data_IF_084070099382
#
_entry.id   IF_084070099382
#
_cell.length_a   1.000
_cell.length_b   1.000
_cell.length_c   1.000
_cell.angle_alpha   90.00
_cell.angle_beta   90.00
_cell.angle_gamma   90.00
#
_symmetry.space_group_name_H-M   'P 1'
#
loop_
_entity.id
_entity.type
_entity.pdbx_description
1 polymer ?
#
# COMPACT_ATOMS: atom_id res chain seq x y z
N UNK A 1 -3.28 2.63 -1.48
CA UNK A 1 -2.77 2.82 0.27
C UNK A 1 -3.76 1.64 1.23
N UNK A 2 -4.90 2.17 1.59
CA UNK A 2 -5.52 0.59 2.68
C UNK A 2 -5.43 -0.31 2.40
N UNK A 3 -5.15 -1.44 1.26
CA UNK A 3 -5.85 -2.28 0.61
C UNK A 3 -3.78 -3.16 1.01
N UNK A 4 -2.93 -2.30 0.42
CA UNK A 4 -1.43 -2.65 0.00
C UNK A 4 -0.93 -2.54 1.75
N UNK A 5 -1.58 -1.67 2.45
CA UNK A 5 -0.95 -0.92 3.76
C UNK A 5 0.70 -0.12 3.30
N UNK A 6 0.41 0.86 2.55
CA UNK A 6 1.65 1.49 1.90
C UNK A 6 1.45 3.06 2.18
N UNK A 7 2.74 3.76 2.51
CA UNK A 7 2.80 4.76 2.68
C UNK A 7 2.10 5.88 1.45
N UNK A 8 1.57 7.13 1.25
CA UNK A 8 1.52 8.17 0.50
C UNK A 8 2.37 8.20 -0.69
N UNK A 9 3.80 8.35 -0.03
CA UNK A 9 4.89 8.80 -0.28
C UNK A 9 5.60 7.02 -1.22
N UNK A 10 5.52 5.89 -1.20
CA UNK A 10 6.11 5.09 -1.76
C UNK A 10 5.05 4.85 -2.66
N UNK A 11 3.09 4.68 -2.43
CA UNK A 11 2.12 5.08 -3.48
C UNK A 11 2.46 5.76 -4.35
N UNK A 12 2.89 6.77 -4.05
CA UNK A 12 3.51 8.19 -5.37
C UNK A 12 4.25 7.99 -6.19
N UNK A 13 5.54 7.40 -5.72
CA UNK A 13 6.43 6.80 -6.13
C UNK A 13 6.48 5.81 -7.04
N UNK A 14 5.44 4.77 -7.13
CA UNK A 14 5.62 4.05 -7.58
C UNK A 14 5.23 3.64 -9.01
N UNK A 15 5.65 3.22 -9.90
CA UNK A 15 5.99 2.87 -11.47
C UNK A 15 5.48 1.81 -11.89
N UNK A 16 4.78 1.60 -13.24
CA UNK A 16 4.26 0.61 -13.14
C UNK A 16 5.07 -0.94 -13.37
N UNK A 17 6.37 -0.70 -13.97
CA UNK A 17 7.50 -1.77 -13.37
C UNK A 17 7.42 -2.80 -12.23
N UNK A 18 6.93 -1.91 -10.78
CA UNK A 18 7.07 -2.19 -9.89
C UNK A 18 6.09 -2.94 -9.50
N UNK A 19 5.35 -3.16 -9.80
CA UNK A 19 3.94 -4.06 -9.88
C UNK A 19 4.17 -5.36 -10.58
N UNK A 20 4.24 -6.16 -9.69
CA UNK A 20 5.03 -7.62 -10.04
C UNK A 20 3.87 -8.53 -9.56
N UNK A 21 3.68 -9.71 -10.24
CA UNK A 21 2.75 -11.02 -10.01
C UNK A 21 4.02 -12.18 -10.14
N UNK A 22 4.03 -12.86 -9.30
CA UNK A 22 4.92 -13.95 -9.08
C UNK A 22 4.22 -15.51 -8.73
N UNK A 23 3.74 -16.42 -9.93
CA UNK A 23 2.65 -17.52 -9.66
C UNK A 23 0.80 -16.37 -9.42
N UNK A 24 0.70 -16.89 -8.25
CA UNK A 24 -0.98 -16.18 -7.79
C UNK A 24 -1.00 -15.56 -6.93
N UNK A 25 0.53 -14.69 -7.05
CA UNK A 25 0.76 -13.92 -5.88
C UNK A 25 1.36 -12.23 -6.25
N UNK A 26 0.83 -11.22 -5.90
CA UNK A 26 0.90 -10.19 -6.27
C UNK A 26 1.98 -8.74 -5.45
N UNK A 27 2.65 -8.12 -5.79
CA UNK A 27 3.80 -7.49 -5.29
C UNK A 27 3.98 -6.33 -5.43
N UNK A 28 4.24 -5.00 -4.86
CA UNK A 28 4.45 -3.91 -5.12
C UNK A 28 6.25 -3.80 -4.54
N UNK A 29 6.73 -3.37 -5.70
CA UNK A 29 8.61 -2.96 -5.25
C UNK A 29 8.61 -1.64 -4.43
N UNK A 30 9.15 -1.32 -3.41
CA UNK A 30 8.95 -0.10 -2.88
C UNK A 30 10.55 0.04 -2.31
N UNK A 31 11.19 1.24 -2.26
CA UNK A 31 12.25 1.87 -2.03
C UNK A 31 12.09 1.45 -0.50
N UNK A 32 13.11 1.32 -0.04
CA UNK A 32 12.97 1.35 1.43
C UNK A 32 13.69 3.47 2.07
N UNK A 33 13.61 3.68 2.94
CA UNK A 33 13.69 4.81 3.26
C UNK A 33 15.24 5.38 3.86
N UNK A 34 15.68 4.05 3.90
CA UNK A 34 16.80 3.98 5.16
C UNK A 34 18.15 4.65 4.20
N UNK A 35 19.46 4.74 5.00
CA UNK A 35 20.46 5.67 4.02
C UNK A 35 20.82 4.82 3.33
N UNK A 36 20.56 3.72 3.22
CA UNK A 36 21.31 2.65 1.52
C UNK A 36 19.59 2.75 0.59
N UNK A 37 19.72 3.76 -0.34
CA UNK A 37 18.51 3.61 -1.48
C UNK A 37 18.45 2.48 -2.21
N UNK A 38 19.29 1.42 -2.23
CA UNK A 38 19.56 0.27 -2.73
C UNK A 38 18.67 -0.95 -2.46
N UNK A 39 18.22 -1.02 -0.86
CA UNK A 39 17.42 -1.66 -0.59
C UNK A 39 16.02 -2.14 -1.29
N UNK A 40 15.30 -2.84 -2.26
CA UNK A 40 14.16 -2.90 -2.56
C UNK A 40 13.62 -4.14 -2.05
N UNK A 41 12.35 -3.49 -1.42
CA UNK A 41 11.36 -4.47 -0.50
C UNK A 41 9.98 -4.92 -1.64
N UNK A 42 9.40 -6.47 -1.47
CA UNK A 42 8.21 -6.77 -1.67
C UNK A 42 7.45 -6.72 -0.88
N UNK A 43 6.10 -5.40 -1.26
CA UNK A 43 5.21 -5.75 -0.39
C UNK A 43 3.76 -6.08 -0.99
N UNK A 44 3.26 -7.12 -0.19
CA UNK A 44 1.90 -7.74 -0.56
C UNK A 44 1.46 -6.60 -1.12
N UNK A 45 0.50 -7.30 -2.20
CA UNK A 45 -0.54 -6.59 -2.45
C UNK A 45 -1.86 -7.17 -3.07
N UNK A 46 -2.93 -6.86 -3.29
CA UNK A 46 -4.43 -7.22 -2.58
C UNK A 46 -4.74 -7.45 -4.55
N UNK A 47 -4.74 -8.90 -4.83
CA UNK A 47 -4.72 -9.53 -6.30
C UNK A 47 -6.15 -8.30 -7.12
N UNK A 48 -6.70 -8.12 -6.26
CA UNK A 48 -7.99 -7.32 -6.92
C UNK A 48 -7.47 -6.01 -7.52
N UNK A 49 -7.14 -4.76 -6.27
CA UNK A 49 -6.21 -3.83 -6.76
C UNK A 49 -5.09 -3.84 -7.48
N UNK A 50 -4.40 -4.97 -7.83
CA UNK A 50 -3.52 -5.23 -9.18
C UNK A 50 -3.59 -5.25 -10.15
N UNK A 51 -4.82 -6.24 -10.61
CA UNK A 51 -5.64 -6.58 -11.44
C UNK A 51 -6.26 -4.74 -12.22
N UNK A 52 -7.36 -4.15 -11.02
CA UNK A 52 -7.71 -3.05 -11.28
C UNK A 52 -6.74 -1.67 -11.42
N UNK A 53 -5.48 -1.62 -11.11
CA UNK A 53 -4.51 -0.34 -11.60
C UNK A 53 -3.96 -1.08 -12.82
N UNK A 54 -3.42 -2.53 -13.29
CA UNK A 54 -3.04 -2.77 -14.44
C UNK A 54 -4.10 -2.48 -15.37
N UNK A 55 -5.28 -2.81 -15.51
CA UNK A 55 -6.36 -2.23 -16.29
C UNK A 55 -6.28 -0.74 -16.68
N UNK A 56 -6.02 -0.05 -15.45
CA UNK A 56 -5.62 1.40 -15.75
C UNK A 56 -4.52 1.61 -16.08
N UNK A 57 -3.91 1.48 -16.12
CA UNK A 57 -2.32 1.28 -16.91
C UNK A 57 -2.74 1.20 -18.22
N UNK A 58 -3.67 0.45 -19.21
CA UNK A 58 -3.34 0.04 -20.07
C UNK A 58 -4.30 0.85 -20.95
N UNK A 59 -5.31 1.25 -20.04
CA UNK A 59 -6.19 2.56 -20.74
C UNK A 59 -5.88 3.38 -21.00
N UNK A 60 -4.82 3.76 -19.98
CA UNK A 60 -4.10 5.09 -19.84
C UNK A 60 -2.92 5.36 -20.73
N UNK A 61 -2.42 4.16 -20.80
CA UNK A 61 -0.94 4.08 -22.02
C UNK A 61 -0.17 4.09 -20.93
N UNK A 62 0.44 4.09 -19.76
CA UNK A 62 1.12 3.96 -18.74
C UNK A 62 2.32 3.12 -19.22
N UNK A 63 3.20 3.80 -19.38
CA UNK A 63 4.73 2.76 -19.86
C UNK A 63 5.35 2.37 -18.66
N UNK A 64 6.19 0.77 -18.48
CA UNK A 64 6.77 0.32 -17.39
C UNK A 64 7.90 1.46 -16.79
N UNK A 65 7.99 2.90 -17.47
CA UNK A 65 8.47 3.75 -16.24
C UNK A 65 8.21 4.64 -15.96
N UNK A 66 6.87 4.84 -16.33
CA UNK A 66 5.89 6.05 -15.90
C UNK A 66 5.42 5.60 -14.40
N UNK A 67 4.99 6.70 -13.93
CA UNK A 67 4.46 6.67 -12.25
C UNK A 67 2.87 6.65 -12.70
N UNK A 68 2.39 5.20 -11.82
CA UNK A 68 1.28 4.83 -12.18
C UNK A 68 0.28 6.51 -11.58
N UNK A 69 0.68 7.18 -11.01
CA UNK A 69 -0.08 8.00 -10.57
C UNK A 69 0.94 9.84 -10.85
N UNK A 70 0.39 9.59 -12.08
CA UNK A 70 1.35 10.91 -12.61
C UNK A 70 0.36 12.70 -12.52
N UNK A 71 1.11 13.24 -12.74
CA UNK A 71 -0.16 14.61 -12.85
C UNK A 71 0.26 14.78 -14.81
N UNK A 72 -0.78 15.75 -14.98
CA UNK A 72 -1.18 15.99 -16.47
C UNK A 72 0.60 16.48 -17.36
N UNK A 73 1.61 16.54 -16.80
CA UNK A 73 2.92 16.71 -17.67
C UNK A 73 3.74 15.25 -17.00
N UNK A 74 2.71 14.40 -16.82
CA UNK A 74 3.62 12.68 -17.32
C UNK A 74 4.88 12.96 -15.30
N UNK A 75 4.51 13.64 -14.71
CA UNK A 75 5.47 13.98 -13.82
C UNK A 75 4.79 13.18 -12.25
N UNK A 76 5.78 12.62 -11.20
CA UNK A 76 5.19 12.29 -10.17
C UNK A 76 4.22 12.83 -9.47
N UNK A 77 3.04 12.29 -9.59
CA UNK A 77 1.56 13.40 -8.56
C UNK A 77 2.46 13.71 -7.05
N UNK A 78 1.80 14.94 -6.85
CA UNK A 78 2.75 15.78 -5.09
C UNK A 78 1.49 15.16 -4.23
N UNK A 79 2.30 15.10 -3.34
CA UNK A 79 1.35 14.56 -1.59
C UNK A 79 -0.04 15.74 -1.52
N UNK A 80 0.34 17.31 -2.08
CA UNK A 80 -0.74 17.62 -2.18
C UNK A 80 -2.09 17.49 -3.00
N UNK A 81 -1.89 17.28 -3.84
CA UNK A 81 -2.52 16.97 -4.83
C UNK A 81 -3.77 15.62 -4.69
N UNK A 82 -2.64 14.79 -3.82
CA UNK A 82 -2.68 13.18 -3.45
C UNK A 82 -4.22 13.37 -2.16
N UNK A 83 -3.61 13.96 -1.71
CA UNK A 83 -4.58 14.81 -0.31
C UNK A 83 -5.80 15.73 -1.18
N UNK A 84 -6.08 16.30 -1.84
CA UNK A 84 -6.89 16.73 -2.13
C UNK A 84 -8.19 15.82 -2.97
N UNK A 85 -7.46 15.06 -3.75
CA UNK A 85 -8.22 13.97 -4.25
C UNK A 85 -9.06 12.96 -3.30
N UNK A 86 -8.32 13.30 -1.70
CA UNK A 86 -8.71 12.18 -1.13
C UNK A 86 -10.31 12.89 -0.21
N UNK A 87 -9.78 15.26 0.04
CA UNK A 87 -10.94 15.19 0.32
C UNK A 87 -12.26 15.07 -0.36
N UNK A 88 -12.01 15.24 -1.50
CA UNK A 88 -13.09 15.36 -2.73
C UNK A 88 -14.14 13.74 -2.55
N UNK A 89 -13.01 12.54 -2.57
CA UNK A 89 -13.48 11.62 -2.18
C UNK A 89 -14.55 11.53 -1.16
N UNK A 90 -13.90 11.61 0.30
CA UNK A 90 -14.59 12.05 1.44
C UNK A 90 -15.48 13.02 1.10
N UNK A 91 -15.70 13.63 0.45
CA UNK A 91 -16.80 14.90 0.79
C UNK A 91 -18.25 14.00 -0.59
N UNK A 92 -17.69 13.16 -1.06
CA UNK A 92 -18.13 12.49 -2.03
C UNK A 92 -19.16 11.00 -1.68
N UNK A 93 -18.17 10.61 -0.99
CA UNK A 93 -18.80 9.33 0.08
C UNK A 93 -19.55 9.80 1.27
N UNK A 94 -19.58 11.50 1.22
CA UNK A 94 -20.54 11.68 2.86
C UNK A 94 -19.74 11.50 4.11
N UNK A 95 -18.85 11.06 4.08
CA UNK A 95 -17.55 10.83 4.95
C UNK A 95 -17.68 12.49 6.28
N UNK A 96 -17.91 12.12 7.41
CA UNK A 96 -18.02 13.65 7.97
C UNK A 96 -16.38 13.25 9.05
N UNK A 97 -16.26 11.96 9.03
CA UNK A 97 -14.67 12.27 10.25
C UNK A 97 -13.88 12.49 9.71
N UNK A 98 -12.87 13.10 10.31
CA UNK A 98 -11.62 14.01 9.51
C UNK A 98 -10.41 12.57 9.27
N UNK A 99 -10.06 12.77 7.87
CA UNK A 99 -9.62 11.41 7.68
C UNK A 99 -8.30 11.90 6.36
N UNK A 100 -7.18 11.62 7.27
CA UNK A 100 -5.92 11.84 6.56
C UNK A 100 -4.73 10.63 5.78
N UNK A 101 -4.28 10.88 5.14
CA UNK A 101 -3.23 9.75 3.93
C UNK A 101 -2.73 8.38 5.56
N UNK A 102 -2.76 8.94 6.61
CA UNK A 102 -2.12 8.28 7.64
C UNK A 102 -3.40 7.02 7.96
N UNK A 103 -4.78 7.63 8.12
CA UNK A 103 -6.36 7.16 8.70
C UNK A 103 -6.20 5.98 7.41
N UNK A 104 -5.76 5.67 6.53
CA UNK A 104 -6.17 4.59 6.00
C UNK A 104 -5.22 3.46 6.45
N UNK A 105 -3.98 3.66 6.69
CA UNK A 105 -3.14 2.91 7.12
C UNK A 105 -3.48 2.18 8.67
N UNK A 106 -3.92 3.45 9.51
CA UNK A 106 -4.15 3.19 10.80
C UNK A 106 -5.34 2.29 10.82
N UNK A 107 -6.32 2.05 9.68
CA UNK A 107 -7.50 1.78 9.60
C UNK A 107 -7.45 0.19 9.36
N UNK A 108 -6.57 0.18 7.99
CA UNK A 108 -6.13 -1.47 7.84
C UNK A 108 -5.30 -2.36 8.87
N UNK A 109 -4.58 -1.63 9.66
CA UNK A 109 -3.74 -2.16 10.71
C UNK A 109 -4.87 -3.03 11.87
N UNK A 110 -5.55 -1.60 11.59
CA UNK A 110 -6.41 -1.67 12.94
C UNK A 110 -7.39 -3.28 12.89
N UNK A 111 -8.02 -3.08 11.25
CA UNK A 111 -8.79 -4.20 10.88
C UNK A 111 -7.91 -5.49 11.09
N UNK A 112 -6.87 -5.60 10.65
CA UNK A 112 -5.54 -6.90 10.49
C UNK A 112 -5.15 -7.35 12.13
N UNK A 113 -5.41 -6.72 13.18
CA UNK A 113 -5.56 -7.05 14.60
C UNK A 113 -6.83 -7.69 14.94
N UNK A 114 -7.97 -6.59 14.31
CA UNK A 114 -9.02 -7.22 14.63
C UNK A 114 -9.82 -8.86 14.07
N UNK A 115 -8.86 -9.01 13.09
CA UNK A 115 -9.12 -10.46 12.79
C UNK A 115 -8.27 -11.36 13.03
N UNK A 116 -8.07 -11.13 14.21
CA UNK A 116 -7.13 -12.19 14.90
C UNK A 116 -5.79 -12.11 14.62
N UNK A 117 -5.12 -11.78 13.58
CA UNK A 117 -3.82 -11.72 12.63
C UNK A 117 -2.94 -11.90 14.10
N UNK A 118 -1.92 -12.63 14.39
CA UNK A 118 -0.62 -12.16 14.97
C UNK A 118 -0.07 -11.07 14.84
N UNK A 119 0.05 -10.33 15.98
CA UNK A 119 0.17 -8.72 16.06
C UNK A 119 2.20 -8.91 15.50
N UNK A 120 2.39 -10.32 15.64
CA UNK A 120 3.89 -9.84 15.01
C UNK A 120 3.51 -9.99 13.29
N UNK A 121 2.91 -10.48 12.54
CA UNK A 121 2.70 -11.00 11.00
C UNK A 121 1.98 -9.21 10.89
N UNK A 122 1.35 -8.65 11.58
CA UNK A 122 0.89 -6.96 11.36
C UNK A 122 1.43 -6.37 11.37
N UNK A 123 2.71 -6.36 12.55
CA UNK A 123 4.36 -6.07 12.31
C UNK A 123 5.05 -5.72 11.16
N UNK A 124 5.19 -7.03 10.98
CA UNK A 124 5.65 -7.26 9.46
C UNK A 124 5.14 -6.66 8.16
N UNK A 125 4.07 -6.85 8.04
CA UNK A 125 3.08 -6.02 6.79
C UNK A 125 3.09 -4.40 7.37
N UNK A 126 3.61 -4.00 8.72
CA UNK A 126 3.63 -2.37 8.52
C UNK A 126 4.65 -1.71 8.38
N UNK A 127 5.81 -2.62 8.37
CA UNK A 127 7.28 -1.89 8.22
C UNK A 127 7.43 -0.71 8.65
N UNK A 128 7.29 -0.64 10.69
CA UNK A 128 7.45 0.24 11.33
C UNK A 128 8.09 0.00 11.83
N UNK A 129 9.67 1.15 11.76
CA UNK A 129 10.53 1.02 12.90
C UNK A 129 10.50 2.91 13.64
N UNK A 130 9.82 3.26 14.02
CA UNK A 130 10.10 4.48 15.19
C UNK A 130 8.71 4.62 15.76
N UNK A 131 8.56 5.07 17.20
CA UNK A 131 9.41 5.10 18.33
C UNK A 131 8.14 4.66 19.13
N UNK A 132 8.81 3.64 19.78
CA UNK A 132 8.72 2.76 21.33
C UNK A 132 9.01 1.45 21.25
N UNK A 133 9.94 0.62 21.39
CA UNK A 133 10.83 -0.44 22.14
C UNK A 133 10.03 -1.91 21.30
N UNK A 134 10.72 -2.71 20.07
CA UNK A 134 10.62 -4.19 19.82
C UNK A 134 12.03 -4.70 19.06
N UNK A 135 12.23 -5.36 19.66
CA UNK A 135 13.62 -5.81 19.24
C UNK A 135 14.04 -6.57 17.96
N UNK A 136 15.60 -6.93 17.49
CA UNK A 136 15.43 -7.46 16.02
C UNK A 136 15.37 -8.15 15.61
N UNK A 137 14.55 -9.32 16.26
CA UNK A 137 14.02 -10.17 15.70
C UNK A 137 12.72 -10.36 15.00
N UNK A 138 12.89 -9.93 13.59
CA UNK A 138 11.71 -10.08 12.60
C UNK A 138 12.54 -10.78 11.30
N UNK A 139 12.40 -11.90 10.92
CA UNK A 139 12.95 -12.40 9.39
C UNK A 139 11.35 -13.87 9.35
N UNK A 140 10.68 -13.20 9.53
CA UNK A 140 9.53 -14.68 9.57
C UNK A 140 8.26 -14.05 8.36
N UNK A 141 8.04 -15.37 7.77
CA UNK A 141 8.10 -15.73 6.35
C UNK A 141 6.80 -15.14 5.35
N UNK A 142 6.88 -14.13 4.36
CA UNK A 142 5.94 -13.89 3.42
C UNK A 142 4.71 -14.26 3.44
N UNK A 143 4.25 -15.31 3.44
CA UNK A 143 3.51 -16.67 2.83
C UNK A 143 2.02 -16.67 3.74
N UNK A 144 2.32 -16.79 4.77
CA UNK A 144 0.96 -16.43 5.43
C UNK A 144 -0.06 -14.69 5.40
N UNK A 145 0.95 -13.65 5.24
CA UNK A 145 0.60 -12.29 4.94
C UNK A 145 -0.84 -12.16 3.90
N UNK A 146 -0.45 -13.28 2.80
CA UNK A 146 -1.43 -12.61 1.88
C UNK A 146 -3.25 -13.53 2.27
N UNK A 147 -3.24 -14.76 2.76
CA UNK A 147 -4.06 -15.87 2.97
C UNK A 147 -5.05 -14.58 4.37
N UNK A 148 -3.94 -14.07 5.49
CA UNK A 148 -4.96 -13.66 6.23
C UNK A 148 -5.17 -11.83 5.07
N UNK A 149 -4.87 -11.51 4.58
CA UNK A 149 -5.57 -10.45 3.87
C UNK A 149 -6.65 -10.35 3.27
N UNK A 150 -6.21 -11.81 2.68
CA UNK A 150 -8.17 -12.25 1.92
C UNK A 150 -9.15 -12.58 3.07
N UNK A 151 -9.03 -12.72 3.79
CA UNK A 151 -9.63 -13.49 5.51
C UNK A 151 -10.39 -12.56 5.71
N UNK A 152 -9.53 -11.29 6.35
CA UNK A 152 -9.70 -9.47 6.42
C UNK A 152 -10.62 -9.25 5.93
N UNK A 153 -10.48 -9.22 4.08
CA UNK A 153 -11.07 -8.25 3.22
C UNK A 153 -12.55 -8.87 3.00
N UNK A 154 -12.94 -10.86 3.39
CA UNK A 154 -13.59 -11.31 3.30
C UNK A 154 -15.03 -10.81 4.53
N UNK A 155 -14.28 -10.45 5.62
CA UNK A 155 -14.93 -10.30 7.49
C UNK A 155 -15.28 -8.65 7.07
N UNK A 156 -14.65 -7.69 6.66
CA UNK A 156 -15.14 -6.56 6.31
C UNK A 156 -16.01 -5.27 5.28
N UNK A 157 -16.84 -7.07 4.43
CA UNK A 157 -18.09 -6.36 3.47
C UNK A 157 -19.46 -6.77 4.84
#
# INVERSE_FOLDING_TARGET
>A
MYGSGMRISEVLDLMRRDLIKEGNRTYAIIKQQKKDKKNLEKQPFPQKIYSEIIRYCNDKNIGLRDYIFSSQMAKKMTRQRAWQIMKESKKKAGITKDITNHSFRRSRLTHLLDAEMDSQKVRGFARHKSSQSLDPYIKLAKKDIFDEMALADKKSK
#
